data_IF_784245868216
#
_entry.id   IF_784245868216
#
_cell.length_a   1.000
_cell.length_b   1.000
_cell.length_c   1.000
_cell.angle_alpha   90.00
_cell.angle_beta   90.00
_cell.angle_gamma   90.00
#
_symmetry.space_group_name_H-M   'P 1'
#
loop_
_entity.id
_entity.type
_entity.pdbx_description
1 polymer ?
#
# COMPACT_ATOMS: atom_id res chain seq x y z
N UNK A 1 13.69 18.45 -25.55
CA UNK A 1 14.11 17.94 -24.45
C UNK A 1 13.94 18.93 -22.73
N UNK A 2 12.62 18.71 -22.44
CA UNK A 2 12.11 19.56 -21.36
C UNK A 2 12.53 18.82 -20.08
N UNK A 3 13.04 19.87 -19.20
CA UNK A 3 13.58 19.90 -17.91
C UNK A 3 12.93 19.54 -17.56
N UNK A 4 12.17 18.13 -16.84
CA UNK A 4 11.52 17.99 -15.73
C UNK A 4 11.83 18.44 -14.32
N UNK A 5 11.67 19.49 -13.84
CA UNK A 5 11.79 20.14 -12.50
C UNK A 5 11.59 19.16 -11.41
N UNK A 6 12.57 18.46 -11.49
CA UNK A 6 12.85 17.81 -10.17
C UNK A 6 12.13 18.88 -8.94
N UNK A 7 11.18 18.62 -8.50
CA UNK A 7 10.74 19.31 -6.80
C UNK A 7 10.96 18.31 -6.12
N UNK A 8 12.52 18.72 -5.74
CA UNK A 8 12.80 17.68 -4.34
C UNK A 8 12.12 17.90 -3.08
N UNK A 9 10.83 17.26 -2.83
CA UNK A 9 10.44 17.31 -1.93
C UNK A 9 11.49 16.71 -0.27
N UNK A 10 12.32 17.59 -0.08
CA UNK A 10 13.50 17.11 0.73
C UNK A 10 12.87 17.91 2.37
N UNK A 11 11.57 17.73 2.64
CA UNK A 11 11.24 18.05 3.99
C UNK A 11 10.22 17.10 4.61
N UNK A 12 9.98 16.13 3.78
CA UNK A 12 9.20 14.93 4.59
C UNK A 12 9.74 14.26 6.05
N UNK A 13 8.97 14.68 7.06
CA UNK A 13 8.91 13.59 8.21
C UNK A 13 9.28 11.88 7.85
N UNK A 14 10.39 11.20 7.82
CA UNK A 14 10.27 10.08 7.40
C UNK A 14 8.96 9.11 7.57
N UNK A 15 8.24 8.86 6.86
CA UNK A 15 6.96 7.68 7.36
C UNK A 15 7.43 6.82 7.73
N UNK A 16 7.25 5.74 8.54
CA UNK A 16 7.69 4.52 9.25
C UNK A 16 6.41 3.75 9.37
N UNK A 17 6.79 2.62 9.42
CA UNK A 17 5.82 1.30 9.72
C UNK A 17 6.74 0.19 10.07
N UNK A 18 5.28 -0.59 11.00
CA UNK A 18 6.62 -1.92 11.54
C UNK A 18 5.47 -3.05 11.49
N UNK A 19 5.95 -4.45 11.72
CA UNK A 19 5.05 -5.27 12.19
C UNK A 19 4.98 -5.39 13.89
N UNK A 20 3.74 -5.52 14.35
CA UNK A 20 3.43 -5.54 15.79
C UNK A 20 2.76 -6.61 16.12
N UNK A 21 2.93 -7.63 17.28
CA UNK A 21 1.78 -8.32 17.43
C UNK A 21 1.06 -7.83 18.04
N UNK A 22 -0.38 -8.47 17.76
CA UNK A 22 -1.39 -8.49 18.54
C UNK A 22 -1.80 -8.27 19.78
N UNK A 23 -1.37 -9.57 20.54
CA UNK A 23 -1.23 -9.71 22.09
C UNK A 23 -0.23 -8.87 22.72
N UNK A 24 0.93 -8.90 21.93
CA UNK A 24 2.05 -7.98 22.74
C UNK A 24 2.57 -6.53 22.20
N UNK A 25 1.77 -5.68 22.59
CA UNK A 25 1.89 -4.33 21.96
C UNK A 25 3.61 -4.15 21.98
N UNK A 26 4.75 -4.47 23.00
CA UNK A 26 6.06 -4.20 23.19
C UNK A 26 6.74 -5.03 21.94
N UNK A 27 6.48 -6.10 21.04
CA UNK A 27 6.49 -6.72 20.15
C UNK A 27 6.78 -6.22 18.67
N UNK A 28 7.90 -5.33 18.17
CA UNK A 28 8.05 -4.76 17.14
C UNK A 28 8.94 -5.44 15.80
N UNK A 29 8.81 -5.47 15.19
CA UNK A 29 9.83 -6.52 14.07
C UNK A 29 9.71 -5.30 12.94
N UNK A 30 11.21 -5.48 12.43
CA UNK A 30 11.15 -4.22 11.06
C UNK A 30 10.15 -5.02 9.72
N UNK A 31 9.44 -4.55 8.76
CA UNK A 31 9.06 -4.56 7.84
C UNK A 31 9.58 -5.74 6.72
N UNK A 32 11.21 -5.05 6.74
CA UNK A 32 11.84 -5.94 5.92
C UNK A 32 12.75 -7.21 6.73
N UNK A 33 12.04 -7.45 7.89
CA UNK A 33 12.36 -8.64 8.02
C UNK A 33 11.07 -9.93 8.29
N UNK A 34 11.80 -11.15 7.85
CA UNK A 34 11.08 -12.31 7.26
C UNK A 34 10.20 -12.86 8.16
N UNK A 35 9.33 -12.39 9.00
CA UNK A 35 8.25 -13.09 10.53
C UNK A 35 7.08 -13.14 10.49
N UNK A 36 6.42 -13.90 10.51
CA UNK A 36 5.19 -14.59 10.58
C UNK A 36 4.32 -14.51 11.63
N UNK A 37 5.43 -14.84 12.75
CA UNK A 37 4.50 -15.26 14.13
C UNK A 37 5.64 -14.15 15.22
N UNK A 38 4.99 -13.94 16.27
CA UNK A 38 5.35 -12.71 17.60
C UNK A 38 6.67 -14.23 17.95
N UNK A 39 7.65 -13.76 18.11
CA UNK A 39 8.50 -14.62 18.82
C UNK A 39 8.86 -14.55 19.93
N UNK A 40 7.28 -13.90 21.08
CA UNK A 40 7.50 -14.09 22.30
C UNK A 40 6.24 -14.88 22.58
N UNK A 41 5.41 -14.85 21.71
CA UNK A 41 4.02 -15.23 21.95
C UNK A 41 3.21 -16.08 20.86
N UNK A 42 3.92 -16.67 19.71
CA UNK A 42 3.36 -17.67 18.54
C UNK A 42 2.27 -16.72 17.94
N UNK A 43 1.94 -15.41 18.61
CA UNK A 43 0.30 -14.59 17.81
C UNK A 43 0.23 -13.96 16.48
N UNK A 44 -0.53 -14.10 15.69
CA UNK A 44 0.01 -13.04 14.36
C UNK A 44 0.45 -11.64 14.70
N UNK A 45 0.67 -10.95 13.47
CA UNK A 45 1.46 -9.60 13.74
C UNK A 45 0.00 -9.18 12.69
N UNK A 46 0.03 -7.39 13.07
CA UNK A 46 0.08 -6.90 11.82
C UNK A 46 0.59 -5.44 11.48
N UNK A 47 0.66 -4.55 10.75
CA UNK A 47 1.26 -3.47 9.80
C UNK A 47 1.01 -2.56 10.66
N UNK A 48 1.71 -1.45 11.65
CA UNK A 48 1.29 -0.51 12.21
C UNK A 48 2.19 0.51 12.17
N UNK A 49 1.73 1.37 11.67
CA UNK A 49 2.04 2.97 11.31
C UNK A 49 2.74 3.82 12.07
N UNK A 50 3.98 4.73 12.11
CA UNK A 50 3.90 6.36 13.13
C UNK A 50 2.46 7.17 12.64
N UNK A 51 1.29 6.99 13.77
CA UNK A 51 0.45 7.70 13.63
C UNK A 51 0.51 9.41 13.87
N UNK A 52 1.73 9.55 14.41
CA UNK A 52 1.67 10.97 15.10
C UNK A 52 2.72 11.59 13.58
N UNK A 53 3.14 10.48 12.67
CA UNK A 53 3.74 11.70 11.45
C UNK A 53 2.68 11.15 10.80
N UNK A 54 1.58 10.34 10.09
CA UNK A 54 1.04 10.63 9.07
C UNK A 54 -0.17 11.82 9.77
N UNK A 55 -0.49 12.15 11.01
CA UNK A 55 -0.99 13.39 11.34
C UNK A 55 -0.67 14.60 11.68
N UNK A 56 0.52 14.47 11.59
CA UNK A 56 1.42 16.01 10.89
C UNK A 56 1.16 16.49 9.72
N UNK A 57 0.40 15.37 8.94
CA UNK A 57 -0.12 16.42 7.51
C UNK A 57 -1.58 16.31 7.65
N UNK A 58 -2.39 17.92 7.51
CA UNK A 58 -3.59 18.37 7.48
C UNK A 58 -4.64 17.27 6.17
N UNK A 59 -5.90 16.40 6.80
CA UNK A 59 -6.44 15.89 5.62
C UNK A 59 -6.53 16.21 4.65
N UNK A 60 -6.58 17.79 4.16
CA UNK A 60 -7.01 18.67 2.83
C UNK A 60 -5.55 18.25 2.06
N UNK A 61 -3.97 18.22 2.74
CA UNK A 61 -3.23 17.77 1.95
C UNK A 61 -2.82 16.33 1.31
N UNK A 62 -3.34 15.77 2.33
CA UNK A 62 -3.82 14.03 2.06
C UNK A 62 -4.38 13.93 0.84
N UNK A 63 -5.60 14.35 0.84
CA UNK A 63 -6.78 14.43 -0.65
C UNK A 63 -6.02 15.28 -1.73
N UNK A 64 -5.80 16.13 -1.29
CA UNK A 64 -4.96 17.01 -2.87
C UNK A 64 -3.92 16.05 -3.27
N UNK A 65 -2.83 15.45 -1.92
CA UNK A 65 -2.17 14.80 -2.80
C UNK A 65 -2.30 13.35 -3.51
N UNK A 66 -3.15 12.34 -3.01
CA UNK A 66 -3.91 11.39 -3.42
C UNK A 66 -4.59 11.63 -4.82
N UNK A 67 -5.32 12.61 -4.77
CA UNK A 67 -6.30 13.32 -6.16
C UNK A 67 -5.12 13.21 -7.39
N UNK A 68 -4.22 14.49 -6.85
CA UNK A 68 -3.07 14.53 -8.01
C UNK A 68 -2.23 13.29 -9.02
N UNK A 69 -2.37 11.99 -7.94
CA UNK A 69 -1.06 10.98 -8.31
C UNK A 69 -1.98 9.97 -8.82
N UNK A 70 -4.33 10.30 -8.76
CA UNK A 70 -5.31 9.54 -9.35
C UNK A 70 -5.05 9.52 -11.02
N UNK A 71 -4.96 8.15 -11.52
CA UNK A 71 -5.09 7.94 -12.87
C UNK A 71 -3.94 8.86 -13.83
N UNK A 72 -2.80 8.76 -13.22
CA UNK A 72 -1.14 9.24 -13.58
C UNK A 72 -0.51 8.37 -13.87
N UNK A 73 0.61 8.52 -15.24
CA UNK A 73 1.60 7.41 -15.67
C UNK A 73 2.91 7.82 -14.50
N UNK A 74 2.67 8.38 -13.78
CA UNK A 74 4.26 8.55 -13.10
C UNK A 74 4.41 7.85 -12.35
N UNK A 75 5.90 6.86 -12.00
CA UNK A 75 5.67 5.47 -11.48
C UNK A 75 6.82 6.03 -9.93
N UNK A 76 6.36 5.65 -9.39
CA UNK A 76 5.12 4.72 -8.71
C UNK A 76 3.79 4.85 -8.55
N UNK A 77 3.82 6.11 -8.09
CA UNK A 77 2.55 6.65 -8.21
C UNK A 77 1.66 6.42 -8.83
N UNK A 78 1.59 6.31 -10.10
CA UNK A 78 0.45 6.31 -10.99
C UNK A 78 -0.44 4.67 -10.80
N UNK A 79 -0.32 3.86 -9.66
CA UNK A 79 -0.96 2.11 -9.40
C UNK A 79 -1.53 3.52 -8.03
N UNK A 80 -2.95 2.58 -7.87
CA UNK A 80 -3.96 3.46 -6.91
C UNK A 80 -3.26 3.01 -5.27
N UNK A 81 -2.45 1.63 -5.33
CA UNK A 81 -1.57 1.41 -4.17
C UNK A 81 -0.43 2.41 -3.83
N UNK A 82 0.25 2.59 -4.48
CA UNK A 82 1.94 2.88 -4.56
C UNK A 82 1.26 4.51 -4.86
N UNK A 83 0.51 5.25 -5.08
CA UNK A 83 -0.05 6.50 -4.93
C UNK A 83 -0.53 6.60 -3.77
N UNK A 84 -0.67 6.13 -2.33
CA UNK A 84 -0.59 5.90 -1.04
C UNK A 84 0.58 5.85 -0.43
N UNK A 85 1.57 5.71 -0.96
CA UNK A 85 2.82 4.81 -0.35
C UNK A 85 3.45 4.57 1.11
N UNK A 86 3.01 6.37 1.39
CA UNK A 86 3.70 6.66 2.97
C UNK A 86 2.51 6.23 3.25
N UNK A 87 1.26 5.61 3.39
CA UNK A 87 0.71 5.01 4.01
C UNK A 87 0.18 3.43 3.94
N UNK A 88 0.80 3.20 2.81
CA UNK A 88 1.08 1.90 2.75
C UNK A 88 2.04 0.94 3.05
N UNK A 89 3.42 1.46 2.30
CA UNK A 89 4.92 0.57 2.75
C UNK A 89 5.68 1.66 2.68
N UNK A 90 6.12 2.71 3.84
CA UNK A 90 7.21 4.03 2.73
C UNK A 90 8.81 3.22 3.16
N UNK A 91 8.99 2.03 3.88
CA UNK A 91 10.07 1.34 3.80
C UNK A 91 10.78 1.18 2.34
N UNK A 92 9.86 0.90 1.32
CA UNK A 92 10.53 0.64 -0.38
C UNK A 92 10.74 1.42 -0.59
N UNK A 93 11.89 1.64 -1.46
CA UNK A 93 12.44 2.56 -2.01
C UNK A 93 11.74 2.46 -3.54
N UNK A 94 11.78 3.69 -4.12
CA UNK A 94 11.41 3.79 -5.55
C UNK A 94 11.62 2.89 -6.38
N UNK A 95 12.77 2.63 -6.72
CA UNK A 95 13.57 1.87 -7.47
C UNK A 95 13.01 -0.18 -7.35
N UNK A 96 13.01 0.15 -5.65
CA UNK A 96 12.48 -1.34 -5.28
C UNK A 96 10.73 -1.84 -5.43
N UNK A 97 9.96 -0.61 -5.88
CA UNK A 97 8.50 -0.86 -6.32
C UNK A 97 8.53 -1.39 -7.45
N UNK A 98 7.57 -3.11 -7.43
CA UNK A 98 6.84 -3.98 -8.62
C UNK A 98 5.76 -3.71 -8.72
N UNK A 99 5.62 -3.43 -9.73
CA UNK A 99 3.96 -2.72 -9.83
C UNK A 99 3.45 -2.83 -11.45
N UNK A 100 2.39 -2.97 -11.50
CA UNK A 100 1.62 -3.34 -12.97
C UNK A 100 0.43 -2.11 -12.91
N UNK A 101 0.40 -1.05 -12.36
CA UNK A 101 -0.33 0.13 -11.85
C UNK A 101 -1.98 -0.38 -11.51
N UNK A 102 -1.36 -1.20 -10.95
CA UNK A 102 -3.11 -2.28 -9.87
C UNK A 102 -3.83 -0.93 -9.16
N UNK A 103 -4.95 -1.55 -8.79
CA UNK A 103 -6.30 -0.58 -7.76
C UNK A 103 -6.48 0.32 -8.45
N UNK A 104 -7.36 0.74 -8.66
CA UNK A 104 -8.08 1.96 -9.03
C UNK A 104 -9.26 1.71 -9.89
N UNK A 105 -10.15 0.38 -9.30
CA UNK A 105 -10.99 -0.73 -10.22
C UNK A 105 -12.08 -0.06 -10.32
N UNK A 106 -13.12 -0.17 -11.18
CA UNK A 106 -14.40 0.17 -11.19
C UNK A 106 -15.04 -0.06 -9.91
N UNK A 107 -15.94 1.55 -9.43
CA UNK A 107 -16.89 1.48 -8.60
C UNK A 107 -18.56 1.66 -9.38
N UNK A 108 -18.78 0.49 -9.64
CA UNK A 108 -19.76 0.22 -10.59
C UNK A 108 -21.48 0.14 -9.27
N UNK A 109 -22.28 1.20 -9.98
CA UNK A 109 -23.14 1.85 -9.87
C UNK A 109 -24.57 0.44 -10.00
N UNK A 110 -24.82 -0.45 -9.05
CA UNK A 110 -25.88 -1.73 -9.32
C UNK A 110 -27.40 -1.15 -9.32
N UNK A 111 -27.33 -0.23 -9.95
CA UNK A 111 -28.89 0.36 -10.22
C UNK A 111 -30.11 -0.11 -10.26
N UNK A 112 -30.34 -1.20 -11.25
CA UNK A 112 -31.04 -2.20 -11.03
C UNK A 112 -31.55 -2.92 -10.22
N UNK A 113 -30.29 -3.45 -9.60
CA UNK A 113 -30.51 -4.40 -8.30
C UNK A 113 -30.17 -3.50 -7.05
N UNK A 114 -30.46 -2.44 -6.93
CA UNK A 114 -31.00 -1.80 -5.91
C UNK A 114 -31.90 -1.49 -6.50
N UNK A 115 -32.84 -0.84 -6.68
CA UNK A 115 -34.49 -1.19 -7.04
C UNK A 115 -35.17 -2.12 -6.75
N UNK A 116 -34.66 -2.93 -7.09
CA UNK A 116 -34.79 -4.29 -6.73
C UNK A 116 -35.14 -5.02 -5.15
N UNK A 117 -33.81 -4.21 -4.56
CA UNK A 117 -34.07 -4.62 -3.16
C UNK A 117 -34.32 -3.44 -2.37
N UNK A 118 -34.79 -2.89 -2.96
CA UNK A 118 -35.19 -1.30 -2.35
C UNK A 118 -34.26 -0.61 -1.58
N UNK A 119 -33.07 -0.49 -2.42
CA UNK A 119 -31.82 0.27 -1.88
C UNK A 119 -31.22 1.16 -2.83
N UNK A 120 -31.36 2.49 -2.64
CA UNK A 120 -31.02 3.28 -3.45
C UNK A 120 -30.06 3.77 -4.31
N UNK A 121 -28.92 3.77 -3.54
CA UNK A 121 -27.55 3.25 -3.03
C UNK A 121 -26.38 2.60 -3.16
N UNK A 122 -26.71 1.87 -4.48
CA UNK A 122 -26.45 0.30 -4.40
C UNK A 122 -25.00 0.70 -5.53
N UNK A 123 -23.84 0.39 -4.27
CA UNK A 123 -22.52 -0.14 -5.36
C UNK A 123 -21.58 -1.25 -5.14
N UNK A 124 -20.99 -1.56 -6.38
CA UNK A 124 -20.03 -2.36 -5.99
C UNK A 124 -18.32 -2.32 -6.46
N UNK A 125 -17.84 -2.52 -5.63
CA UNK A 125 -16.16 -2.40 -5.62
C UNK A 125 -15.36 -3.67 -6.45
N UNK A 126 -15.45 -3.44 -7.81
CA UNK A 126 -15.04 -4.58 -8.45
C UNK A 126 -13.33 -4.54 -8.22
N UNK A 127 -13.09 -5.59 -7.26
CA UNK A 127 -11.80 -5.22 -7.07
C UNK A 127 -10.79 -6.51 -8.54
N UNK A 128 -11.81 -7.55 -8.62
CA UNK A 128 -12.07 -8.59 -9.54
C UNK A 128 -11.73 -8.06 -10.86
N UNK A 129 -11.53 -6.90 -11.32
CA UNK A 129 -11.44 -6.38 -12.66
C UNK A 129 -10.00 -5.94 -12.46
N UNK A 130 -9.17 -6.64 -13.11
CA UNK A 130 -7.72 -6.45 -12.64
C UNK A 130 -7.17 -7.24 -13.80
N UNK A 131 -5.50 -7.05 -13.94
CA UNK A 131 -4.70 -7.63 -14.79
C UNK A 131 -4.59 -9.21 -14.32
N UNK A 132 -5.11 -9.52 -13.11
CA UNK A 132 -4.75 -10.88 -12.64
C UNK A 132 -6.03 -11.29 -12.42
N UNK A 133 -6.94 -11.12 -13.28
CA UNK A 133 -8.60 -11.01 -12.12
C UNK A 133 -8.69 -11.09 -11.26
N UNK A 134 -8.12 -10.68 -9.72
CA UNK A 134 -8.31 -11.13 -8.51
C UNK A 134 -7.98 -10.07 -7.65
N UNK A 135 -8.07 -9.40 -6.14
CA UNK A 135 -8.38 -8.42 -5.40
C UNK A 135 -6.88 -8.46 -5.03
N UNK A 136 -5.91 -9.52 -4.93
CA UNK A 136 -4.74 -10.26 -4.77
C UNK A 136 -3.86 -9.56 -5.35
N UNK A 137 -3.69 -8.66 -6.34
CA UNK A 137 -2.78 -8.03 -6.98
C UNK A 137 -2.49 -6.38 -6.55
N UNK A 138 -3.47 -6.16 -5.02
CA UNK A 138 -3.29 -5.04 -4.39
C UNK A 138 -2.26 -5.37 -3.33
N UNK A 139 -2.16 -6.93 -2.83
CA UNK A 139 -1.71 -7.03 -2.02
C UNK A 139 -0.33 -7.68 -2.01
N UNK A 140 -0.31 -8.44 -3.46
CA UNK A 140 0.67 -8.60 -4.11
C UNK A 140 1.96 -8.09 -4.70
N UNK A 141 1.59 -6.54 -4.96
CA UNK A 141 2.44 -5.58 -5.07
C UNK A 141 3.15 -4.82 -3.99
N UNK A 142 2.98 -4.75 -2.98
CA UNK A 142 3.14 -4.42 -1.41
C UNK A 142 4.09 -5.77 -1.48
N UNK A 143 4.06 -7.39 -1.47
CA UNK A 143 4.69 -8.18 -0.90
C UNK A 143 6.09 -8.22 -1.77
N UNK A 144 5.61 -8.51 -2.89
CA UNK A 144 6.72 -8.36 -3.97
C UNK A 144 7.92 -7.68 -4.17
N UNK A 145 7.52 -6.17 -3.89
CA UNK A 145 8.35 -5.11 -3.45
C UNK A 145 9.20 -5.17 -2.07
N UNK A 146 8.49 -5.95 -1.17
CA UNK A 146 9.10 -5.82 0.03
C UNK A 146 10.13 -7.08 -0.37
N UNK A 147 10.03 -7.81 -0.92
CA UNK A 147 10.93 -8.75 -1.26
C UNK A 147 12.10 -8.25 -2.10
N UNK A 148 11.70 -7.36 -2.83
CA UNK A 148 12.63 -6.53 -4.13
C UNK A 148 13.27 -5.85 -2.91
N UNK A 149 12.87 -4.88 -2.15
CA UNK A 149 13.74 -4.68 -1.04
C UNK A 149 14.81 -5.11 -0.33
N UNK A 150 14.16 -6.23 0.31
CA UNK A 150 15.13 -6.81 1.38
C UNK A 150 16.16 -7.85 0.30
N UNK A 151 16.13 -8.28 -0.81
CA UNK A 151 17.33 -8.04 -1.54
C UNK A 151 18.16 -7.48 -1.91
N UNK A 152 17.64 -6.33 -2.30
CA UNK A 152 18.35 -5.07 -2.89
C UNK A 152 19.28 -4.55 -1.64
N UNK A 153 19.14 -5.19 -0.07
CA UNK A 153 20.12 -5.03 0.99
C UNK A 153 20.61 -6.23 1.30
N UNK A 154 20.85 -6.94 0.54
CA UNK A 154 21.90 -8.36 0.38
C UNK A 154 21.31 -9.16 1.46
N UNK A 155 20.42 -9.30 1.84
CA UNK A 155 19.45 -10.43 2.24
C UNK A 155 19.05 -11.39 1.64
N UNK A 156 18.97 -13.00 2.07
CA UNK A 156 18.65 -13.81 1.29
C UNK A 156 16.99 -14.30 1.70
N UNK A 157 16.52 -14.19 0.52
CA UNK A 157 15.10 -14.39 0.94
C UNK A 157 14.63 -15.99 0.30
N UNK A 158 14.75 -17.39 1.05
CA UNK A 158 14.06 -18.38 0.10
C UNK A 158 13.40 -18.79 -0.13
N UNK A 159 11.94 -18.39 0.18
CA UNK A 159 10.64 -18.03 0.24
C UNK A 159 9.83 -16.97 1.00
N UNK A 160 8.78 -16.54 0.13
CA UNK A 160 7.95 -15.73 0.67
C UNK A 160 6.87 -16.17 0.12
N UNK A 161 5.54 -16.64 0.97
CA UNK A 161 4.51 -16.75 0.36
C UNK A 161 3.07 -15.67 0.99
N UNK A 162 2.12 -15.19 -0.27
CA UNK A 162 1.23 -14.94 0.40
C UNK A 162 -0.06 -16.24 0.86
N UNK A 163 -0.35 -16.11 1.74
CA UNK A 163 -1.35 -16.69 2.75
C UNK A 163 -2.84 -16.77 2.03
#
# INVERSE_FOLDING_TARGET
MVLATQISDSTAVPYRAWFQCMHCPDQHYSLTEVVYRCKSCGGLLEVRHDMAALKALEPDKWRALFDRRYMRTHYPYGSSVWGKKEMVCPAVADENVVSLYEGGSNMFWAERLGRQLGVEDLWVKQCGDSHTGSFKDIGMTVLVSIVKQIIATGQQVPAMVCA
#
